data_IF_609845605624
#
_entry.id   IF_609845605624
#
_cell.length_a   1.000
_cell.length_b   1.000
_cell.length_c   1.000
_cell.angle_alpha   90.00
_cell.angle_beta   90.00
_cell.angle_gamma   90.00
#
_symmetry.space_group_name_H-M   'P 1'
#
loop_
_entity.id
_entity.type
_entity.pdbx_description
1 polymer ?
#
# COMPACT_ATOMS: atom_id res chain seq x y z
N UNK A 1 -1.27 -29.78 8.42
CA UNK A 1 -0.59 -28.96 8.42
C UNK A 1 -0.44 -27.95 7.22
N UNK A 2 -1.24 -26.68 8.12
CA UNK A 2 -2.05 -25.02 7.81
C UNK A 2 -0.86 -24.84 6.59
N UNK A 3 -1.32 -24.07 5.71
CA UNK A 3 -0.48 -23.47 4.71
C UNK A 3 -0.52 -22.55 5.22
N UNK A 4 0.39 -21.26 5.58
CA UNK A 4 0.53 -20.07 5.31
C UNK A 4 1.23 -19.29 4.06
N UNK A 5 0.04 -19.55 3.63
CA UNK A 5 0.69 -18.71 1.75
C UNK A 5 0.64 -17.60 2.13
N UNK A 6 1.51 -16.37 1.59
CA UNK A 6 1.57 -15.32 1.71
C UNK A 6 0.23 -14.37 0.49
N UNK A 7 -0.31 -13.38 0.97
CA UNK A 7 -1.49 -13.16 -0.09
C UNK A 7 -0.86 -11.93 -1.13
N UNK A 8 -1.37 -11.16 -1.83
CA UNK A 8 -0.72 -10.28 -2.85
C UNK A 8 -1.80 -9.07 -2.44
N UNK A 9 -0.72 -8.04 -1.89
CA UNK A 9 -0.91 -6.97 -1.69
C UNK A 9 -0.28 -5.49 -2.91
N UNK A 10 -1.12 -4.30 -2.93
CA UNK A 10 -0.17 -3.03 -3.25
C UNK A 10 0.61 -2.22 -2.82
N UNK A 11 1.40 -1.80 -2.89
CA UNK A 11 2.11 -1.01 -2.10
C UNK A 11 2.84 0.03 -2.74
N UNK A 12 2.96 0.99 -2.50
CA UNK A 12 4.15 2.34 -2.63
C UNK A 12 5.66 1.73 -2.51
N UNK A 13 6.60 2.04 -3.47
CA UNK A 13 7.87 1.65 -3.05
C UNK A 13 8.62 2.64 -2.46
N UNK A 14 7.95 3.76 -1.80
CA UNK A 14 8.65 4.69 -1.08
C UNK A 14 8.65 4.67 0.86
N UNK A 15 6.87 3.86 0.94
CA UNK A 15 6.66 4.06 2.13
C UNK A 15 4.82 3.21 2.54
N UNK A 16 4.94 2.88 3.27
CA UNK A 16 3.33 1.64 3.44
C UNK A 16 2.43 2.45 3.41
N UNK A 17 2.37 4.09 3.47
CA UNK A 17 0.71 4.99 3.81
C UNK A 17 0.97 5.64 2.48
N UNK A 18 1.56 5.13 0.95
CA UNK A 18 0.81 5.95 -0.04
C UNK A 18 2.01 7.10 -0.14
N UNK A 19 2.14 7.69 0.43
CA UNK A 19 2.94 9.07 0.54
C UNK A 19 3.99 8.92 -0.66
N UNK A 20 3.96 10.07 -1.49
CA UNK A 20 5.16 9.79 -2.68
C UNK A 20 5.84 11.32 -2.06
N UNK A 21 6.94 10.85 -2.41
CA UNK A 21 7.82 12.38 -2.09
C UNK A 21 7.16 13.15 -3.06
N UNK A 22 7.39 14.56 -2.76
CA UNK A 22 7.12 15.55 -3.37
C UNK A 22 7.66 15.94 -5.54
N UNK A 23 8.72 15.62 -5.01
CA UNK A 23 9.50 15.39 -6.18
C UNK A 23 9.81 14.01 -7.22
N UNK A 24 9.32 12.77 -6.48
CA UNK A 24 8.52 11.79 -7.62
C UNK A 24 7.58 11.58 -7.73
N UNK A 25 7.34 10.91 -8.74
CA UNK A 25 6.04 10.39 -9.09
C UNK A 25 5.40 9.19 -8.55
N UNK A 26 4.12 8.67 -8.73
CA UNK A 26 4.14 7.63 -7.65
C UNK A 26 4.40 6.48 -8.28
N UNK A 27 4.95 5.19 -7.84
CA UNK A 27 5.13 4.31 -7.96
C UNK A 27 4.82 3.37 -7.50
N UNK A 28 3.58 2.24 -8.12
CA UNK A 28 3.01 1.29 -7.22
C UNK A 28 3.21 0.14 -7.79
N UNK A 29 3.40 -1.49 -7.26
CA UNK A 29 3.87 -2.43 -7.35
C UNK A 29 2.98 -3.42 -6.46
N UNK A 30 2.75 -4.44 -7.18
CA UNK A 30 2.14 -6.25 -6.50
C UNK A 30 3.15 -6.54 -5.59
N UNK A 31 3.28 -6.98 -4.38
CA UNK A 31 3.84 -7.98 -3.54
C UNK A 31 3.34 -9.03 -3.18
N UNK A 32 4.08 -9.70 -2.27
CA UNK A 32 3.34 -10.70 -1.75
C UNK A 32 3.64 -10.72 -0.20
N UNK A 33 2.76 -10.96 0.74
CA UNK A 33 2.98 -10.35 2.34
C UNK A 33 2.01 -11.09 3.19
N UNK A 34 2.58 -11.91 4.39
CA UNK A 34 2.36 -12.81 5.20
C UNK A 34 1.31 -12.09 6.19
N UNK A 35 -0.22 -12.41 5.49
CA UNK A 35 -1.41 -11.41 6.46
C UNK A 35 -2.33 -12.39 7.28
N UNK A 36 -2.68 -13.41 6.59
CA UNK A 36 -3.78 -14.78 7.21
C UNK A 36 -2.71 -15.65 7.68
N UNK A 37 -3.64 -16.46 8.96
CA UNK A 37 -3.25 -17.67 9.41
C UNK A 37 -4.02 -18.29 9.16
N UNK A 38 -4.24 -19.29 8.35
CA UNK A 38 -5.35 -20.61 8.78
C UNK A 38 -5.83 -20.75 9.90
N UNK A 39 -7.45 -20.71 10.34
CA UNK A 39 -7.34 -21.66 11.70
C UNK A 39 -7.05 -22.46 12.11
N UNK A 40 -5.78 -22.66 13.28
CA UNK A 40 -4.67 -23.72 13.76
C UNK A 40 -3.20 -23.38 13.39
N UNK A 41 -3.29 -22.42 12.37
CA UNK A 41 -1.77 -22.45 12.19
C UNK A 41 -0.73 -21.61 13.21
N UNK A 42 -0.83 -20.54 14.38
CA UNK A 42 -0.88 -19.60 15.21
C UNK A 42 -1.11 -19.74 16.09
N UNK A 43 -1.03 -20.41 17.27
CA UNK A 43 -1.74 -20.33 18.93
C UNK A 43 -1.33 -20.38 19.74
N UNK A 44 0.52 -19.70 19.48
CA UNK A 44 1.50 -19.90 20.49
C UNK A 44 1.43 -18.59 21.40
N UNK A 45 -0.10 -17.87 21.48
CA UNK A 45 -0.19 -17.34 22.36
C UNK A 45 -0.08 -15.67 21.59
N UNK A 46 -0.91 -14.47 22.61
CA UNK A 46 -1.33 -13.27 22.07
C UNK A 46 -0.52 -12.71 20.66
N UNK A 47 0.63 -12.73 21.27
CA UNK A 47 2.17 -12.44 20.59
C UNK A 47 2.40 -13.23 19.15
N UNK A 48 1.64 -13.55 18.69
CA UNK A 48 1.92 -14.52 17.49
C UNK A 48 1.43 -13.65 16.58
N UNK A 49 2.07 -13.51 15.37
CA UNK A 49 1.42 -12.65 14.25
C UNK A 49 1.88 -13.57 12.72
N UNK A 50 1.15 -13.54 11.24
CA UNK A 50 2.07 -14.42 10.43
C UNK A 50 3.00 -13.16 10.24
N UNK A 51 4.01 -14.01 10.01
CA UNK A 51 5.51 -13.16 10.03
C UNK A 51 6.10 -13.90 8.55
N UNK A 52 7.01 -13.13 7.69
CA UNK A 52 7.82 -13.94 6.63
C UNK A 52 8.81 -14.77 7.51
N UNK A 53 8.88 -16.02 6.96
CA UNK A 53 9.73 -17.29 6.87
C UNK A 53 10.85 -17.12 6.46
N UNK A 54 10.87 -16.85 4.62
CA UNK A 54 11.45 -16.13 4.17
C UNK A 54 10.85 -14.88 3.02
N UNK A 55 12.32 -14.10 2.76
CA UNK A 55 11.88 -13.03 2.36
C UNK A 55 12.85 -12.58 0.83
N UNK A 56 12.26 -12.17 -0.52
CA UNK A 56 13.21 -11.64 -1.46
C UNK A 56 13.17 -10.09 -1.66
N UNK A 57 14.38 -9.60 -1.60
CA UNK A 57 14.32 -8.48 -2.16
C UNK A 57 14.17 -8.05 -3.22
N UNK A 58 12.85 -7.04 -3.95
CA UNK A 58 12.96 -6.52 -4.69
C UNK A 58 13.49 -5.03 -5.28
N UNK A 59 14.81 -5.15 -6.13
CA UNK A 59 15.06 -3.57 -6.71
C UNK A 59 14.90 -2.90 -7.10
N UNK A 60 14.47 -1.79 -7.40
CA UNK A 60 13.36 -0.60 -8.28
C UNK A 60 14.26 0.73 -8.36
N UNK A 61 14.36 0.64 -9.57
CA UNK A 61 15.31 1.81 -10.43
C UNK A 61 13.82 2.47 -10.65
N UNK A 62 14.26 3.93 -9.92
CA UNK A 62 13.30 5.38 -10.48
C UNK A 62 14.22 6.73 -10.91
N UNK A 63 13.95 7.15 -11.89
CA UNK A 63 14.71 8.52 -12.42
C UNK A 63 13.75 9.51 -11.87
N UNK A 64 14.69 10.87 -11.11
CA UNK A 64 14.00 12.13 -10.98
C UNK A 64 13.31 12.75 -11.67
N UNK A 65 11.63 13.18 -11.06
CA UNK A 65 11.15 14.07 -12.32
C UNK A 65 11.70 15.01 -12.74
N UNK A 66 13.11 15.88 -11.82
CA UNK A 66 13.10 16.94 -12.61
C UNK A 66 14.57 16.44 -13.96
N UNK A 67 14.61 15.63 -13.76
CA UNK A 67 15.34 15.28 -14.99
C UNK A 67 15.57 15.19 -16.48
N UNK A 68 13.36 15.24 -16.86
CA UNK A 68 13.06 15.97 -17.56
C UNK A 68 12.84 17.84 -18.38
N UNK A 69 13.45 18.08 -16.43
CA UNK A 69 13.97 19.87 -17.23
C UNK A 69 14.66 19.81 -18.24
N UNK A 70 14.91 20.59 -19.05
CA UNK A 70 15.98 20.66 -20.66
C UNK A 70 17.10 21.75 -19.83
N UNK A 71 17.36 21.38 -18.85
CA UNK A 71 18.85 22.30 -18.31
C UNK A 71 20.48 21.35 -18.94
N UNK A 72 20.94 21.77 -19.98
CA UNK A 72 22.18 21.20 -20.29
C UNK A 72 23.00 20.95 -18.70
N UNK A 73 22.83 22.09 -17.63
CA UNK A 73 23.73 21.91 -17.07
C UNK A 73 23.23 20.96 -15.37
N UNK A 74 21.98 20.47 -15.61
CA UNK A 74 21.95 19.70 -14.98
C UNK A 74 21.85 18.34 -14.66
N UNK A 75 22.73 17.91 -13.22
CA UNK A 75 22.97 15.98 -13.32
C UNK A 75 21.70 15.74 -13.20
N UNK A 76 21.45 14.73 -14.33
CA UNK A 76 20.21 13.75 -13.71
C UNK A 76 20.75 12.41 -12.61
N UNK A 77 19.88 12.80 -11.86
CA UNK A 77 19.61 11.69 -10.88
C UNK A 77 18.92 10.60 -10.76
N UNK A 78 19.43 9.32 -10.26
CA UNK A 78 18.81 8.10 -10.20
C UNK A 78 18.69 7.58 -9.00
N UNK A 79 17.89 7.07 -8.59
CA UNK A 79 17.21 6.39 -7.46
C UNK A 79 17.06 5.28 -7.14
N UNK A 80 17.32 4.01 -6.03
CA UNK A 80 17.25 2.87 -6.04
C UNK A 80 16.18 2.66 -4.60
N UNK A 81 15.49 1.75 -4.73
CA UNK A 81 14.41 1.40 -3.57
C UNK A 81 14.40 -0.01 -3.73
N UNK A 82 14.25 -0.76 -2.43
CA UNK A 82 14.32 -1.79 -2.36
C UNK A 82 12.93 -1.87 -1.30
N UNK A 83 12.05 -2.99 -2.28
CA UNK A 83 10.63 -3.27 -1.73
C UNK A 83 10.93 -4.96 -1.30
N UNK A 84 10.49 -5.68 0.08
CA UNK A 84 10.72 -6.98 0.51
C UNK A 84 9.18 -7.70 -0.16
N UNK A 85 9.69 -8.52 -0.75
CA UNK A 85 8.66 -9.66 -1.26
C UNK A 85 8.57 -10.97 -0.13
N UNK A 86 7.43 -11.41 0.22
CA UNK A 86 7.79 -12.44 1.15
C UNK A 86 7.13 -13.96 0.46
N UNK A 87 7.72 -14.55 0.66
CA UNK A 87 8.05 -15.81 -0.24
C UNK A 87 7.69 -17.17 0.50
N UNK A 88 7.52 -16.94 1.79
CA UNK A 88 7.09 -17.92 2.54
C UNK A 88 6.49 -17.38 3.68
N UNK A 89 5.35 -17.91 4.65
CA UNK A 89 5.31 -17.17 6.17
C UNK A 89 5.14 -18.41 7.00
N UNK A 90 5.52 -17.57 8.36
CA UNK A 90 5.92 -19.07 9.74
C UNK A 90 4.94 -17.91 11.19
N UNK A 91 4.42 -18.58 12.08
CA UNK A 91 4.35 -18.03 13.14
C UNK A 91 5.67 -16.90 14.03
N UNK A 92 5.20 -15.85 14.07
CA UNK A 92 6.35 -15.06 14.93
C UNK A 92 5.87 -14.06 15.82
N UNK A 93 6.59 -13.32 16.81
CA UNK A 93 6.21 -12.19 17.20
C UNK A 93 6.47 -11.28 16.11
N UNK A 94 5.62 -9.73 15.80
CA UNK A 94 5.93 -8.67 15.73
C UNK A 94 6.72 -7.97 16.51
N UNK A 95 7.87 -8.30 16.15
CA UNK A 95 8.94 -7.13 17.34
C UNK A 95 8.51 -5.26 16.57
N UNK A 96 8.48 -5.13 17.56
CA UNK A 96 7.31 -3.70 17.82
C UNK A 96 7.85 -2.78 16.74
N UNK A 97 6.88 -2.78 15.76
CA UNK A 97 6.24 -1.94 14.00
C UNK A 97 7.19 -2.12 12.95
N UNK A 98 7.82 -3.85 12.78
CA UNK A 98 7.94 -4.19 11.71
C UNK A 98 7.45 -5.45 10.07
N UNK A 99 6.27 -5.43 10.47
CA UNK A 99 6.06 -6.00 9.29
C UNK A 99 6.56 -5.13 7.81
N UNK A 100 8.41 -5.07 8.11
CA UNK A 100 9.26 -4.65 7.53
C UNK A 100 9.00 -4.47 6.05
N UNK A 101 8.08 -3.71 5.02
CA UNK A 101 7.66 -3.62 3.78
C UNK A 101 8.90 -2.94 2.95
N UNK A 102 9.48 -2.19 3.18
CA UNK A 102 10.91 -1.63 2.85
C UNK A 102 11.99 -1.58 3.31
N UNK A 103 13.28 -1.93 2.47
CA UNK A 103 14.82 -1.85 3.15
C UNK A 103 15.03 -0.02 3.45
N UNK A 104 15.24 0.61 4.54
CA UNK A 104 15.38 2.43 4.75
C UNK A 104 17.00 2.29 4.02
N UNK A 105 17.23 2.76 3.02
CA UNK A 105 18.61 2.81 2.25
C UNK A 105 19.32 4.77 2.54
N UNK A 106 20.15 5.13 3.62
CA UNK A 106 20.36 6.55 3.87
C UNK A 106 21.31 7.18 2.49
N UNK A 107 21.34 6.24 1.55
CA UNK A 107 22.35 6.97 0.59
C UNK A 107 21.97 5.95 -0.77
N UNK A 108 20.77 6.26 -1.00
CA UNK A 108 20.25 5.65 -2.53
C UNK A 108 20.29 6.18 -4.04
N UNK A 109 21.08 7.04 -3.89
CA UNK A 109 21.50 7.42 -5.45
C UNK A 109 22.04 6.44 -6.25
N UNK A 110 21.71 6.14 -7.58
CA UNK A 110 23.05 5.34 -8.48
C UNK A 110 23.42 6.27 -9.61
N UNK A 111 24.19 5.72 -10.39
CA UNK A 111 25.02 6.26 -11.24
C UNK A 111 23.91 6.21 -12.56
N UNK A 112 23.90 6.83 -14.28
CA UNK A 112 23.00 6.29 -14.74
C UNK A 112 23.47 5.08 -15.34
N UNK A 113 24.64 5.15 -15.45
CA UNK A 113 24.85 3.45 -16.19
C UNK A 113 24.13 2.13 -15.14
N UNK A 114 24.18 2.30 -14.04
CA UNK A 114 23.33 0.94 -13.15
C UNK A 114 22.06 1.24 -13.45
N UNK A 115 21.43 2.55 -13.69
CA UNK A 115 20.32 2.71 -14.17
C UNK A 115 19.83 2.12 -15.20
N UNK A 116 20.55 2.37 -16.37
CA UNK A 116 20.02 1.87 -17.43
C UNK A 116 20.24 0.57 -17.50
N UNK A 117 21.25 -0.10 -16.98
CA UNK A 117 21.05 -1.91 -16.85
C UNK A 117 19.96 -2.54 -16.05
N UNK A 118 19.53 -1.97 -15.23
CA UNK A 118 18.69 -2.44 -14.30
C UNK A 118 17.17 -2.14 -14.75
N UNK A 119 16.74 -0.58 -15.23
CA UNK A 119 15.31 -0.36 -15.49
C UNK A 119 14.72 -0.76 -16.05
N UNK A 120 14.97 -1.86 -17.03
CA UNK A 120 14.63 -2.72 -17.92
C UNK A 120 13.70 -3.89 -16.78
N UNK A 121 14.65 -4.29 -16.14
CA UNK A 121 14.29 -5.62 -14.95
C UNK A 121 12.67 -4.97 -14.07
N UNK A 122 12.71 -3.73 -14.13
CA UNK A 122 11.67 -3.41 -12.87
C UNK A 122 10.46 -3.78 -13.28
N UNK A 123 9.72 -3.84 -12.02
CA UNK A 123 8.29 -4.83 -11.99
C UNK A 123 7.59 -3.59 -12.62
N UNK A 124 6.18 -3.79 -13.37
CA UNK A 124 5.59 -3.13 -13.75
C UNK A 124 5.19 -1.99 -12.88
N UNK A 125 5.00 -0.41 -13.04
CA UNK A 125 4.63 0.24 -12.24
C UNK A 125 3.07 0.42 -12.61
N UNK A 126 2.44 0.11 -11.62
CA UNK A 126 0.89 -0.05 -11.77
C UNK A 126 0.39 0.88 -12.48
N UNK A 127 0.39 2.39 -12.20
CA UNK A 127 -0.26 3.20 -13.02
C UNK A 127 -0.25 3.50 -14.57
N UNK A 128 0.50 2.49 -15.05
CA UNK A 128 0.90 2.40 -16.55
C UNK A 128 0.02 1.03 -17.10
N UNK A 129 -0.39 0.69 -16.40
CA UNK A 129 -1.66 -0.48 -16.32
C UNK A 129 -3.01 0.16 -17.06
N UNK A 130 -3.79 -0.43 -18.33
CA UNK A 130 -4.76 0.03 -18.30
C UNK A 130 -5.45 -0.68 -17.15
N UNK A 131 -6.60 0.14 -17.01
CA UNK A 131 -8.05 -0.47 -15.70
C UNK A 131 -7.68 0.04 -14.29
N UNK A 132 -6.33 0.40 -14.19
CA UNK A 132 -5.80 0.22 -12.89
C UNK A 132 -6.63 0.68 -11.89
N UNK A 133 -7.07 2.24 -12.69
CA UNK A 133 -7.87 3.06 -11.47
C UNK A 133 -9.39 2.64 -11.87
N UNK A 134 -9.90 1.41 -12.44
CA UNK A 134 -11.36 1.00 -12.70
C UNK A 134 -11.76 0.00 -11.32
N UNK A 135 -10.51 -0.38 -11.43
CA UNK A 135 -10.67 -1.92 -9.80
C UNK A 135 -10.08 -1.13 -8.35
N UNK A 136 -10.56 -1.17 -7.09
CA UNK A 136 -9.56 -0.81 -6.66
C UNK A 136 -9.22 -2.11 -5.89
N UNK A 137 -7.83 -1.99 -5.04
CA UNK A 137 -6.89 -2.71 -4.88
C UNK A 137 -6.49 -3.72 -3.61
N UNK A 138 -6.08 -4.50 -3.38
CA UNK A 138 -6.04 -5.23 -1.83
C UNK A 138 -5.22 -4.74 -0.93
N UNK A 139 -5.37 -4.79 0.20
CA UNK A 139 -4.83 -3.97 1.24
C UNK A 139 -5.00 -4.60 2.68
N UNK A 140 -3.64 -4.56 3.56
CA UNK A 140 -4.18 -5.05 4.80
C UNK A 140 -3.37 -3.86 5.88
N UNK A 141 -4.22 -3.69 7.08
CA UNK A 141 -4.13 -3.15 7.84
C UNK A 141 -3.80 -3.87 9.48
N UNK A 142 -3.33 -3.21 10.48
CA UNK A 142 -3.57 -3.62 12.05
C UNK A 142 -4.93 -3.82 12.37
N UNK A 143 -5.78 -4.58 12.92
CA UNK A 143 -6.82 -4.19 13.34
C UNK A 143 -7.07 -3.20 14.23
N UNK A 144 -6.33 -3.36 15.34
CA UNK A 144 -6.51 -2.13 16.43
C UNK A 144 -5.32 -1.83 16.47
N UNK A 145 -4.65 -0.63 16.48
CA UNK A 145 -3.19 0.01 16.62
C UNK A 145 -2.95 -0.26 17.96
N UNK A 146 -3.88 0.17 18.88
CA UNK A 146 -3.43 0.01 20.83
C UNK A 146 -3.49 -1.29 21.50
N UNK A 147 -4.47 -2.12 20.45
CA UNK A 147 -4.84 -3.35 21.06
C UNK A 147 -4.47 -4.65 20.56
N UNK A 148 -3.70 -4.10 19.21
CA UNK A 148 -3.16 -5.89 18.49
C UNK A 148 -2.57 -7.07 19.12
N UNK A 149 -2.01 -6.42 20.11
CA UNK A 149 -1.61 -8.04 20.98
C UNK A 149 -2.75 -8.50 21.93
N UNK A 150 -4.07 -8.06 21.97
CA UNK A 150 -5.12 -8.93 22.79
C UNK A 150 -6.27 -9.55 21.69
N UNK A 151 -5.54 -9.29 19.84
CA UNK A 151 -6.25 -9.96 18.81
C UNK A 151 -5.89 -10.91 18.57
N UNK A 152 -6.45 -11.75 18.63
CA UNK A 152 -6.03 -13.74 18.22
C UNK A 152 -5.25 -13.43 16.61
N UNK A 153 -4.51 -14.29 16.32
CA UNK A 153 -3.73 -14.53 14.77
C UNK A 153 -4.46 -14.38 13.50
N UNK A 154 -5.51 -14.86 13.56
CA UNK A 154 -6.47 -14.90 12.19
C UNK A 154 -7.13 -13.62 12.20
N UNK A 155 -7.02 -12.32 12.98
CA UNK A 155 -7.94 -11.21 12.46
C UNK A 155 -6.69 -10.29 12.79
N UNK A 156 -5.31 -10.39 13.55
CA UNK A 156 -4.75 -9.44 13.67
C UNK A 156 -4.61 -8.34 12.38
N UNK A 157 -4.39 -9.03 11.23
CA UNK A 157 -4.58 -8.00 9.67
C UNK A 157 -5.73 -8.57 9.07
N UNK A 158 -6.96 -7.10 8.98
CA UNK A 158 -7.98 -6.84 8.36
C UNK A 158 -7.74 -6.13 6.95
N UNK A 159 -8.18 -7.32 5.93
CA UNK A 159 -8.33 -6.76 4.38
C UNK A 159 -9.22 -5.60 4.21
N UNK A 160 -8.68 -4.72 2.98
CA UNK A 160 -9.97 -3.81 2.97
C UNK A 160 -9.27 -3.35 1.10
N UNK A 161 -10.14 -2.99 0.84
CA UNK A 161 -9.95 -2.49 -0.93
C UNK A 161 -9.77 -0.96 -0.54
N UNK A 162 -8.74 -0.46 -1.68
CA UNK A 162 -8.39 0.95 -2.01
C UNK A 162 -8.23 1.31 -3.00
N UNK A 163 -8.29 2.33 -3.97
CA UNK A 163 -8.29 2.92 -4.85
C UNK A 163 -6.94 3.13 -4.81
N UNK A 164 -6.09 3.34 -6.07
CA UNK A 164 -4.43 3.77 -5.87
C UNK A 164 -4.69 5.18 -6.43
N UNK A 165 -3.72 6.08 -5.89
CA UNK A 165 -3.34 6.95 -5.62
C UNK A 165 -2.99 8.09 -6.87
N UNK A 166 -3.72 8.80 -7.27
CA UNK A 166 -4.05 8.94 -8.55
C UNK A 166 -5.17 8.87 -9.55
N UNK A 167 -6.10 7.86 -8.50
CA UNK A 167 -7.58 7.26 -9.38
C UNK A 167 -8.70 8.49 -8.24
N UNK A 168 -9.79 8.43 -8.50
CA UNK A 168 -10.69 8.73 -7.91
C UNK A 168 -12.07 7.66 -7.31
N UNK A 169 -12.16 7.86 -5.93
CA UNK A 169 -13.10 6.88 -5.40
C UNK A 169 -14.91 7.37 -6.04
N UNK A 170 -15.35 6.71 -6.49
CA UNK A 170 -16.33 7.08 -6.92
C UNK A 170 -17.51 6.40 -6.23
N UNK A 171 -17.32 5.30 -5.42
CA UNK A 171 -18.08 4.50 -4.49
C UNK A 171 -17.15 4.22 -3.00
N UNK A 172 -17.99 4.30 -2.07
CA UNK A 172 -16.97 3.80 -0.80
C UNK A 172 -18.25 2.73 0.10
N UNK A 173 -18.17 1.70 0.90
CA UNK A 173 -18.06 1.24 1.43
C UNK A 173 -17.71 1.12 3.05
N UNK A 174 -18.58 1.14 4.19
CA UNK A 174 -18.15 0.60 5.65
C UNK A 174 -19.21 -0.32 5.96
N UNK A 175 -18.13 -1.26 6.01
CA UNK A 175 -18.49 -2.76 6.38
C UNK A 175 -17.85 -2.94 7.58
N UNK A 176 -18.49 -3.89 9.05
CA UNK A 176 -18.73 -4.26 10.08
C UNK A 176 -17.76 -5.24 10.26
N UNK A 177 -16.38 -5.65 10.79
CA UNK A 177 -15.66 -7.04 10.89
C UNK A 177 -15.59 -7.32 12.27
N UNK A 178 -16.23 -8.48 12.42
CA UNK A 178 -15.84 -9.26 13.90
C UNK A 178 -14.47 -9.75 14.04
N UNK A 179 -14.02 -8.84 15.20
CA UNK A 179 -12.34 -9.56 15.74
C UNK A 179 -12.53 -10.03 16.66
N UNK A 180 -11.62 -11.27 16.97
CA UNK A 180 -11.79 -11.94 18.25
C UNK A 180 -10.76 -11.50 19.56
N UNK A 181 -10.86 -11.53 20.18
CA UNK A 181 -9.68 -11.00 21.61
C UNK A 181 -9.43 -12.46 21.88
N UNK A 182 -8.62 -12.32 22.63
CA UNK A 182 -8.12 -13.71 23.63
C UNK A 182 -8.54 -13.67 24.89
N UNK A 183 -9.87 -13.17 24.89
CA UNK A 183 -10.62 -13.15 26.33
C UNK A 183 -12.06 -13.36 25.73
N UNK A 184 -12.08 -14.06 24.85
CA UNK A 184 -13.13 -14.50 24.25
C UNK A 184 -14.30 -13.46 23.72
N UNK A 185 -13.87 -12.29 23.95
CA UNK A 185 -14.94 -10.88 23.54
C UNK A 185 -14.58 -10.64 22.03
N UNK A 186 -15.79 -10.32 21.57
CA UNK A 186 -15.97 -9.91 20.10
C UNK A 186 -15.70 -8.10 20.31
N UNK A 187 -14.78 -8.09 19.48
CA UNK A 187 -14.80 -6.24 19.17
C UNK A 187 -15.22 -5.83 17.33
N UNK A 188 -16.22 -4.89 17.00
CA UNK A 188 -16.49 -4.27 15.87
C UNK A 188 -15.51 -3.50 15.23
N UNK A 189 -15.05 -3.92 14.42
CA UNK A 189 -14.42 -2.80 14.02
C UNK A 189 -14.52 -2.17 12.53
N UNK A 190 -14.80 -0.95 12.59
CA UNK A 190 -15.35 -0.33 10.99
C UNK A 190 -14.41 -0.43 9.90
N UNK A 191 -14.33 -1.13 9.09
CA UNK A 191 -13.11 -0.51 7.62
C UNK A 191 -14.28 -0.19 6.06
N UNK A 192 -13.62 0.68 6.05
CA UNK A 192 -14.10 1.33 4.94
C UNK A 192 -13.36 0.61 3.38
N UNK A 193 -14.00 0.69 2.54
CA UNK A 193 -13.71 -0.31 1.21
C UNK A 193 -13.93 0.69 0.12
N UNK A 194 -13.23 0.88 -0.24
CA UNK A 194 -13.28 1.45 -1.94
C UNK A 194 -14.52 0.48 -3.15
N UNK A 195 -15.03 0.96 -3.56
CA UNK A 195 -16.15 0.13 -4.31
C UNK A 195 -15.74 0.10 -5.84
N UNK A 196 -15.63 1.23 -6.04
CA UNK A 196 -15.42 1.93 -7.33
C UNK A 196 -14.16 2.73 -7.34
N UNK A 197 -13.47 2.66 -8.76
CA UNK A 197 -12.68 3.86 -8.56
C UNK A 197 -13.09 4.06 -9.95
N UNK A 198 -12.41 5.54 -10.94
CA UNK A 198 -12.29 5.69 -11.80
C UNK A 198 -11.09 7.14 -12.27
N UNK A 199 -10.49 6.35 -13.50
CA UNK A 199 -9.25 7.63 -13.51
C UNK A 199 -9.90 9.30 -13.78
N UNK A 200 -8.47 9.34 -12.73
CA UNK A 200 -9.10 11.23 -13.12
C UNK A 200 -9.09 11.84 -14.45
N UNK A 201 -9.91 11.98 -15.31
CA UNK A 201 -9.60 13.05 -16.32
C UNK A 201 -9.86 14.70 -16.12
N UNK A 202 -9.92 14.90 -15.11
CA UNK A 202 -9.68 16.77 -15.20
C UNK A 202 -7.84 16.95 -15.85
N UNK A 203 -8.17 18.69 -16.07
CA UNK A 203 -6.27 18.76 -15.96
C UNK A 203 -5.21 18.50 -15.14
N UNK A 204 -4.07 17.67 -14.72
CA UNK A 204 -3.56 17.38 -13.69
C UNK A 204 -2.89 18.82 -13.45
N UNK A 205 -3.28 19.47 -12.00
CA UNK A 205 -3.32 20.20 -11.48
C UNK A 205 -2.39 19.19 -10.47
N UNK A 206 -1.46 19.96 -10.58
CA UNK A 206 -0.03 18.57 -9.60
C UNK A 206 -0.52 18.71 -8.37
N UNK A 207 -1.38 17.46 -7.70
CA UNK A 207 -1.00 17.29 -6.45
C UNK A 207 -0.58 16.78 -6.27
N UNK A 208 0.13 18.05 -5.19
CA UNK A 208 1.32 18.20 -4.41
C UNK A 208 0.82 17.07 -3.10
N UNK A 209 1.29 15.52 -3.34
CA UNK A 209 1.61 14.84 -2.22
C UNK A 209 2.24 15.24 -1.29
N UNK A 210 1.86 16.04 -0.56
CA UNK A 210 2.65 16.73 0.55
C UNK A 210 2.02 16.04 1.85
N UNK A 211 2.78 16.02 2.82
CA UNK A 211 2.15 15.47 4.29
C UNK A 211 1.09 16.91 4.99
N UNK A 212 0.27 16.47 5.30
CA UNK A 212 0.04 17.51 6.43
C UNK A 212 -1.79 16.94 6.45
N UNK A 213 -2.18 16.86 7.81
CA UNK A 213 -3.65 16.39 8.34
C UNK A 213 -4.67 16.96 7.67
N UNK A 214 -5.86 16.37 6.48
CA UNK A 214 -7.44 17.38 7.06
C UNK A 214 -7.65 16.63 5.38
N UNK A 215 -8.67 16.35 6.20
CA UNK A 215 -10.36 16.29 5.02
C UNK A 215 -10.12 17.37 3.83
N UNK A 216 -10.47 16.91 2.78
CA UNK A 216 -10.76 17.35 1.64
C UNK A 216 -12.14 16.75 1.52
N UNK A 217 -13.45 18.06 1.88
CA UNK A 217 -14.53 18.11 1.28
C UNK A 217 -15.33 17.12 0.71
N UNK A 218 -16.34 16.17 0.93
CA UNK A 218 -17.43 16.26 0.49
C UNK A 218 -17.88 17.37 -1.18
N UNK A 219 -17.92 17.05 -1.98
CA UNK A 219 -18.61 17.47 -3.35
C UNK A 219 -20.01 16.85 -2.75
N UNK A 220 -21.15 17.12 -1.78
CA UNK A 220 -22.08 17.47 -2.05
C UNK A 220 -22.34 18.12 -3.15
N UNK A 221 -22.86 17.81 -4.55
CA UNK A 221 -24.04 18.35 -5.12
C UNK A 221 -25.32 18.05 -4.90
N UNK A 222 -26.16 18.28 -4.53
CA UNK A 222 -27.45 18.39 -4.66
C UNK A 222 -28.23 18.58 -5.78
N UNK A 223 -29.36 18.28 -6.20
CA UNK A 223 -29.71 18.62 -7.59
C UNK A 223 -30.62 20.07 -7.53
N UNK A 224 -30.06 21.17 -7.60
CA UNK A 224 -31.01 22.02 -8.05
C UNK A 224 -31.38 21.76 -9.63
N UNK A 225 -32.98 21.53 -9.88
CA UNK A 225 -34.01 22.26 -9.95
C UNK A 225 -33.96 23.67 -10.77
N UNK A 226 -34.32 23.30 -11.93
CA UNK A 226 -35.38 24.59 -13.00
C UNK A 226 -35.02 24.31 -14.05
N UNK A 227 -35.93 24.53 -15.03
CA UNK A 227 -37.54 24.37 -15.08
C UNK A 227 -37.67 24.40 -16.76
N UNK A 228 -38.80 23.09 -17.23
CA UNK A 228 -39.30 23.59 -18.53
C UNK A 228 -40.22 25.10 -18.66
N UNK A 229 -40.24 25.58 -20.03
CA UNK A 229 -40.43 26.48 -20.72
C UNK A 229 -39.50 28.10 -20.94
#
# INVERSE_FOLDING_TARGET
>A
MYALRPEKEVVSIYNDDFTTPPSRPPYFIEVYRCVKVELGGCFNGPNAYPVPKKVEEIEILVPDITNKVRDPSSKKNFYKYVVYNHTACTCGRLEYRTRKLYKTITNNEVSEAYFNIGYSKNPVNLLRVCDVCNNPQPRYQLAITQWHIYVIPPHKYLGYQLCLPGCIVIKNSSSKVKIWLMSDKVKLVTLTNDISCKAYDGPFSSVQYGASNFSLARVKRDPFSRSKK
#
